data_IF_442097883513
#
_entry.id   IF_442097883513
#
_cell.length_a   1.000
_cell.length_b   1.000
_cell.length_c   1.000
_cell.angle_alpha   90.00
_cell.angle_beta   90.00
_cell.angle_gamma   90.00
#
_symmetry.space_group_name_H-M   'P 1'
#
loop_
_entity.id
_entity.type
_entity.pdbx_description
1 polymer ?
#
# COMPACT_ATOMS: atom_id res chain seq x y z
N UNK A 1 2.49 14.65 -12.68
CA UNK A 1 2.89 13.58 -13.32
C UNK A 1 2.41 11.60 -12.38
N UNK A 2 1.45 11.43 -12.57
CA UNK A 2 0.84 10.22 -11.93
C UNK A 2 1.67 9.11 -12.54
N UNK A 3 2.22 8.54 -11.38
CA UNK A 3 3.07 7.12 -11.44
C UNK A 3 2.00 6.25 -10.65
N UNK A 4 1.60 4.89 -11.88
CA UNK A 4 1.29 3.42 -11.09
C UNK A 4 1.66 2.48 -11.02
N UNK A 5 2.65 2.38 -10.20
CA UNK A 5 3.80 0.78 -10.27
C UNK A 5 3.24 0.65 -8.96
N UNK A 6 4.30 -1.00 -8.46
CA UNK A 6 4.07 -1.33 -7.07
C UNK A 6 5.16 -0.68 -6.01
N UNK A 7 4.86 -0.73 -5.04
CA UNK A 7 5.61 -0.30 -3.80
C UNK A 7 6.48 -1.65 -3.73
N UNK A 8 7.66 -1.38 -3.16
CA UNK A 8 9.05 -0.08 -3.34
C UNK A 8 9.13 0.74 -4.44
N UNK A 9 9.21 -0.13 -5.68
CA UNK A 9 9.39 0.93 -7.35
C UNK A 9 9.07 2.09 -7.75
N UNK A 10 7.75 1.97 -7.32
CA UNK A 10 7.17 3.13 -7.57
C UNK A 10 7.80 4.55 -6.71
N UNK A 11 8.54 4.01 -5.55
CA UNK A 11 8.75 5.10 -4.59
C UNK A 11 10.20 6.34 -5.41
N UNK A 12 10.76 5.00 -5.73
CA UNK A 12 12.00 5.59 -6.35
C UNK A 12 11.90 5.87 -7.77
N UNK A 13 11.11 5.25 -8.71
CA UNK A 13 10.99 6.24 -9.80
C UNK A 13 10.02 7.25 -9.92
N UNK A 14 8.75 7.69 -9.07
CA UNK A 14 8.43 9.21 -8.96
C UNK A 14 8.84 10.33 -8.16
N UNK A 15 10.36 9.72 -7.08
CA UNK A 15 11.52 10.32 -7.37
C UNK A 15 12.34 10.96 -8.30
N UNK A 16 12.97 10.06 -9.19
CA UNK A 16 13.85 9.50 -10.36
C UNK A 16 12.97 10.93 -11.62
N UNK A 17 11.87 11.02 -12.00
CA UNK A 17 11.09 11.36 -12.57
C UNK A 17 10.63 12.78 -12.01
N UNK A 18 10.62 13.39 -11.15
CA UNK A 18 10.07 14.55 -10.12
C UNK A 18 11.42 15.17 -10.52
N UNK A 19 12.17 14.76 -10.39
CA UNK A 19 14.03 15.41 -10.55
C UNK A 19 14.15 15.68 -12.12
N UNK A 20 14.27 14.90 -12.93
CA UNK A 20 14.36 14.70 -14.12
C UNK A 20 13.80 15.36 -15.07
N UNK A 21 12.22 15.96 -14.61
CA UNK A 21 10.88 16.75 -15.37
C UNK A 21 10.50 18.00 -15.15
N UNK A 22 11.14 17.78 -13.66
CA UNK A 22 10.95 19.33 -12.95
C UNK A 22 9.31 19.79 -12.89
N UNK A 23 8.62 18.70 -12.47
CA UNK A 23 7.23 18.44 -12.09
C UNK A 23 6.78 16.91 -11.30
N UNK A 24 5.93 17.91 -10.36
CA UNK A 24 5.37 17.15 -9.16
C UNK A 24 4.81 15.94 -9.74
N UNK A 25 6.17 14.31 -9.00
CA UNK A 25 5.13 13.54 -9.30
C UNK A 25 4.21 12.82 -8.13
N UNK A 26 2.93 11.87 -8.46
CA UNK A 26 2.26 11.67 -7.39
C UNK A 26 1.93 9.91 -7.55
N UNK A 27 2.73 8.80 -6.70
CA UNK A 27 2.24 7.84 -6.55
C UNK A 27 0.95 7.43 -6.42
N UNK A 28 0.54 6.46 -7.59
CA UNK A 28 -1.01 6.31 -7.03
C UNK A 28 -1.38 4.91 -7.28
N UNK A 29 0.19 3.94 -7.33
CA UNK A 29 -0.13 2.68 -7.03
C UNK A 29 -1.32 2.00 -8.02
N UNK A 30 -2.39 0.93 -7.53
CA UNK A 30 -3.31 0.51 -8.30
C UNK A 30 -4.61 1.07 -8.70
N UNK A 31 -4.52 2.34 -8.72
CA UNK A 31 -5.64 3.65 -8.90
C UNK A 31 -6.35 3.32 -10.51
N UNK A 32 -5.44 3.26 -11.26
CA UNK A 32 -5.08 3.25 -12.73
C UNK A 32 -6.03 1.75 -13.02
N UNK A 33 -5.95 0.75 -12.17
CA UNK A 33 -6.37 -0.74 -12.17
C UNK A 33 -7.75 -0.50 -12.06
N UNK A 34 -8.39 0.24 -11.28
CA UNK A 34 -9.42 0.70 -10.67
C UNK A 34 -10.32 1.52 -11.43
N UNK A 35 -9.39 2.23 -11.86
CA UNK A 35 -10.15 3.11 -13.03
C UNK A 35 -10.56 2.38 -14.42
N UNK A 36 -9.28 1.88 -14.66
CA UNK A 36 -9.73 0.69 -15.82
C UNK A 36 -10.53 -0.19 -15.69
N UNK A 37 -11.38 -0.84 -14.65
CA UNK A 37 -11.79 -1.55 -14.27
C UNK A 37 -11.35 -3.26 -14.38
N UNK A 38 -10.30 -3.20 -14.02
CA UNK A 38 -9.13 -4.45 -14.79
C UNK A 38 -8.69 -5.04 -13.35
N UNK A 39 -9.24 -4.28 -12.04
CA UNK A 39 -9.41 -5.05 -10.89
C UNK A 39 -10.42 -4.59 -10.00
N UNK A 40 -11.24 -5.54 -9.58
CA UNK A 40 -12.54 -6.17 -8.85
C UNK A 40 -12.54 -5.24 -7.35
N UNK A 41 -13.24 -4.05 -7.31
CA UNK A 41 -13.28 -3.60 -5.93
C UNK A 41 -13.86 -4.37 -4.86
N UNK A 42 -13.14 -4.42 -3.58
CA UNK A 42 -14.29 -5.58 -2.23
C UNK A 42 -15.85 -4.94 -2.28
N UNK A 43 -17.01 -5.18 -2.18
CA UNK A 43 -18.10 -4.92 -1.72
C UNK A 43 -18.09 -3.94 -0.75
N UNK A 44 -19.21 -2.80 -1.13
CA UNK A 44 -18.95 -1.89 0.09
C UNK A 44 -19.11 -2.15 1.70
N UNK A 45 -19.96 -3.43 2.24
CA UNK A 45 -19.50 -3.90 2.79
C UNK A 45 -18.49 -4.22 3.58
N UNK A 46 -17.63 -5.01 3.07
CA UNK A 46 -16.46 -5.71 3.38
C UNK A 46 -15.25 -4.53 3.21
N UNK A 47 -15.22 -3.88 3.02
CA UNK A 47 -14.67 -2.49 3.26
C UNK A 47 -14.94 -1.78 4.42
N UNK A 48 -16.09 -1.43 4.61
CA UNK A 48 -16.48 -0.91 5.58
C UNK A 48 -16.57 -1.43 7.03
N UNK A 49 -16.05 -3.10 7.12
CA UNK A 49 -15.61 -3.74 8.32
C UNK A 49 -14.11 -3.93 8.01
N UNK A 50 -13.33 -3.41 7.21
CA UNK A 50 -12.11 -3.27 6.93
C UNK A 50 -11.23 -4.90 6.80
N UNK A 51 -12.27 -5.35 6.04
CA UNK A 51 -11.97 -6.74 5.49
C UNK A 51 -11.14 -6.68 3.74
N UNK A 52 -11.40 -5.57 3.11
CA UNK A 52 -10.51 -4.97 1.75
C UNK A 52 -9.27 -5.43 1.60
N UNK A 53 -8.25 -5.82 2.54
CA UNK A 53 -7.05 -6.90 2.08
C UNK A 53 -7.14 -8.17 2.24
N UNK A 54 -8.58 -8.88 2.83
CA UNK A 54 -8.45 -10.34 2.62
C UNK A 54 -9.39 -10.15 1.51
N UNK A 55 -10.35 -9.51 0.86
CA UNK A 55 -10.53 -9.72 -0.47
C UNK A 55 -9.96 -9.46 -1.43
N UNK A 56 -8.77 -8.59 -0.87
CA UNK A 56 -7.33 -8.58 -2.56
C UNK A 56 -6.76 -9.73 -2.30
N UNK A 57 -6.62 -10.49 -1.26
CA UNK A 57 -5.49 -11.83 -0.83
C UNK A 57 -6.59 -12.33 -1.81
N UNK A 58 -7.27 -13.13 -1.31
CA UNK A 58 -8.28 -14.02 -2.07
C UNK A 58 -8.34 -13.77 -3.45
N UNK A 59 -8.27 -12.95 -4.18
CA UNK A 59 -8.47 -11.77 -5.46
C UNK A 59 -7.38 -12.42 -6.20
N UNK A 60 -6.44 -11.79 -5.74
CA UNK A 60 -4.86 -11.85 -5.98
C UNK A 60 -3.91 -12.71 -5.22
N UNK A 61 -3.89 -14.08 -5.14
CA UNK A 61 -3.16 -14.71 -4.01
C UNK A 61 -1.57 -14.75 -4.61
N UNK A 62 -1.09 -14.71 -5.92
CA UNK A 62 0.39 -15.13 -6.70
C UNK A 62 0.93 -13.64 -6.48
N UNK A 63 0.39 -12.64 -5.98
CA UNK A 63 0.87 -11.23 -6.61
C UNK A 63 1.13 -10.79 -4.73
N UNK A 64 0.05 -10.97 -3.94
CA UNK A 64 -0.41 -9.90 -2.75
C UNK A 64 -0.07 -11.13 -1.48
N UNK A 65 0.51 -12.36 -1.29
CA UNK A 65 0.55 -13.08 -0.56
C UNK A 65 1.77 -12.87 0.42
N UNK A 66 2.93 -12.48 -0.36
CA UNK A 66 4.36 -12.44 -0.05
C UNK A 66 4.19 -10.74 0.82
N UNK A 67 3.50 -9.65 -0.06
CA UNK A 67 3.39 -8.73 0.70
C UNK A 67 2.89 -8.53 2.22
N UNK A 68 1.39 -9.20 1.99
CA UNK A 68 0.64 -9.23 3.23
C UNK A 68 1.11 -10.48 4.33
N UNK A 69 1.39 -11.51 4.33
CA UNK A 69 2.44 -12.30 5.02
C UNK A 69 3.46 -11.63 5.86
N UNK A 70 4.89 -11.82 4.79
CA UNK A 70 5.55 -11.52 5.31
C UNK A 70 5.72 -9.61 5.58
N UNK A 71 5.16 -9.17 4.78
CA UNK A 71 5.32 -7.73 5.32
C UNK A 71 4.60 -7.19 6.50
N UNK A 72 3.54 -7.57 6.51
CA UNK A 72 2.42 -7.06 7.73
C UNK A 72 3.49 -7.95 8.79
N UNK A 73 3.76 -8.74 8.92
CA UNK A 73 4.54 -9.63 10.03
C UNK A 73 5.55 -8.82 10.59
N UNK A 74 6.22 -8.60 9.99
CA UNK A 74 7.52 -7.52 9.95
C UNK A 74 7.08 -6.25 10.91
N UNK A 75 5.71 -5.48 10.01
CA UNK A 75 5.60 -4.35 10.37
C UNK A 75 4.99 -4.61 12.00
N UNK A 76 4.15 -5.82 12.04
CA UNK A 76 3.71 -6.40 13.41
C UNK A 76 4.57 -6.13 14.39
N UNK A 77 5.86 -7.04 13.98
CA UNK A 77 6.89 -7.14 15.25
C UNK A 77 7.31 -5.68 14.79
N UNK A 78 7.77 -4.85 13.85
CA UNK A 78 8.54 -3.26 14.06
C UNK A 78 7.63 -2.26 15.17
N UNK A 79 6.03 -2.57 15.22
CA UNK A 79 5.03 -1.86 15.42
C UNK A 79 5.16 -1.99 17.09
N UNK A 80 5.26 -3.66 17.26
CA UNK A 80 4.81 -3.85 18.45
C UNK A 80 6.21 -3.56 19.41
N UNK A 81 7.71 -3.82 18.47
CA UNK A 81 8.61 -3.16 19.85
C UNK A 81 8.31 -1.57 19.73
N UNK A 82 8.09 -1.01 18.72
CA UNK A 82 7.97 0.99 18.61
C UNK A 82 6.87 0.96 19.91
N UNK A 83 5.79 0.42 20.04
CA UNK A 83 4.74 0.48 21.23
C UNK A 83 5.53 -0.23 22.53
N UNK A 84 6.31 -1.03 22.47
CA UNK A 84 7.02 -1.13 23.69
C UNK A 84 8.08 -0.20 24.46
N UNK A 85 8.70 0.17 23.47
CA UNK A 85 9.70 0.94 23.44
C UNK A 85 9.40 2.60 23.90
N UNK A 86 8.38 3.07 23.26
CA UNK A 86 8.14 4.30 22.70
C UNK A 86 6.92 4.78 23.33
N UNK A 87 5.65 3.67 24.01
CA UNK A 87 4.71 3.76 24.91
C UNK A 87 4.09 4.86 24.61
N UNK A 88 2.91 4.58 23.59
CA UNK A 88 2.12 5.60 22.77
C UNK A 88 2.47 6.75 23.06
N UNK A 89 3.49 7.91 22.53
CA UNK A 89 3.59 9.01 23.06
C UNK A 89 2.63 9.84 23.22
N UNK A 90 1.76 9.79 24.18
CA UNK A 90 1.07 10.96 24.21
C UNK A 90 1.07 12.16 25.08
N UNK A 91 2.24 12.89 24.02
CA UNK A 91 2.76 13.84 24.55
C UNK A 91 3.02 15.00 23.12
N UNK A 92 2.24 15.23 22.63
CA UNK A 92 2.00 17.23 21.95
C UNK A 92 0.75 17.40 22.21
#
# INVERSE_FOLDING_TARGET
MWVGLGTPKQDWEARRLAASIGATTIAVGAAFDFAAGTVKEAPKWVRLIGFEWFFRLCSQPKRLWRRYLIGNFEFLIVACRDIKDNGWSDEK
#
